data_IF_852643287078
#
_entry.id   IF_852643287078
#
_cell.length_a   1.000
_cell.length_b   1.000
_cell.length_c   1.000
_cell.angle_alpha   90.00
_cell.angle_beta   90.00
_cell.angle_gamma   90.00
#
_symmetry.space_group_name_H-M   'P 1'
#
loop_
_entity.id
_entity.type
_entity.pdbx_description
1 polymer ?
#
# COMPACT_ATOMS: atom_id res chain seq x y z
N UNK A 1 23.76 4.01 -17.27
CA UNK A 1 23.50 2.77 -17.13
C UNK A 1 22.12 2.54 -17.37
N UNK A 2 21.38 1.69 -17.45
CA UNK A 2 20.48 1.39 -18.23
C UNK A 2 19.32 2.13 -17.51
N UNK A 3 18.42 2.80 -18.08
CA UNK A 3 17.05 3.21 -16.90
C UNK A 3 16.17 2.87 -17.45
N UNK A 4 14.61 2.51 -17.55
CA UNK A 4 13.64 2.26 -17.73
C UNK A 4 12.43 3.44 -17.03
N UNK A 5 11.16 3.52 -17.53
CA UNK A 5 10.17 4.31 -17.67
C UNK A 5 9.81 3.69 -16.55
N UNK A 6 9.35 4.35 -15.55
CA UNK A 6 8.31 3.50 -14.47
C UNK A 6 6.96 4.80 -14.42
N UNK A 7 6.17 4.16 -14.34
CA UNK A 7 4.44 5.07 -13.52
C UNK A 7 4.19 4.40 -12.37
N UNK A 8 3.39 5.26 -12.01
CA UNK A 8 2.25 4.57 -10.79
C UNK A 8 0.92 5.42 -10.87
N UNK A 9 -0.26 4.49 -11.58
CA UNK A 9 -1.44 5.58 -12.05
C UNK A 9 -2.01 4.43 -10.84
N UNK A 10 -2.99 5.85 -10.21
CA UNK A 10 -4.22 5.52 -9.83
C UNK A 10 -5.37 5.55 -10.50
N UNK A 11 -6.58 5.08 -9.99
CA UNK A 11 -8.12 5.88 -10.60
C UNK A 11 -8.57 7.30 -10.87
N UNK A 12 -7.78 7.96 -10.60
CA UNK A 12 -8.19 9.31 -10.22
C UNK A 12 -6.85 9.93 -11.06
N UNK A 13 -5.88 9.95 -11.02
CA UNK A 13 -4.24 10.49 -11.19
C UNK A 13 -3.11 9.53 -11.37
N UNK A 14 -2.09 10.17 -12.58
CA UNK A 14 -0.92 9.92 -12.67
C UNK A 14 0.05 10.50 -11.54
N UNK A 15 0.70 9.70 -10.75
CA UNK A 15 1.47 10.37 -8.94
C UNK A 15 2.76 10.06 -9.44
N UNK A 16 3.36 9.09 -10.42
CA UNK A 16 4.43 9.21 -10.85
C UNK A 16 4.88 8.69 -12.12
N UNK A 17 5.57 9.49 -13.15
CA UNK A 17 6.00 8.83 -14.64
C UNK A 17 7.23 9.92 -15.19
N UNK A 18 8.42 8.54 -14.87
CA UNK A 18 9.76 9.39 -15.10
C UNK A 18 10.46 7.93 -15.46
N UNK A 19 11.92 8.28 -15.77
CA UNK A 19 12.70 7.76 -15.89
C UNK A 19 13.43 6.91 -14.63
N UNK A 20 13.88 5.68 -14.85
CA UNK A 20 14.22 5.35 -13.00
C UNK A 20 15.03 3.88 -13.53
N UNK A 21 15.99 3.63 -12.15
CA UNK A 21 16.87 2.66 -12.57
C UNK A 21 16.62 1.61 -11.66
N UNK A 22 15.45 1.51 -10.75
CA UNK A 22 15.06 0.68 -10.28
C UNK A 22 13.04 1.00 -9.75
N UNK A 23 12.89 -0.15 -9.46
CA UNK A 23 11.50 -0.11 -8.57
C UNK A 23 11.41 -1.02 -7.65
N UNK A 24 11.38 -1.05 -6.82
CA UNK A 24 10.88 -1.57 -5.10
C UNK A 24 9.79 -1.45 -4.65
N UNK A 25 9.25 -2.91 -4.69
CA UNK A 25 7.81 -3.05 -4.03
C UNK A 25 7.78 -4.05 -3.55
N UNK A 26 6.84 -4.08 -2.26
CA UNK A 26 5.79 -5.59 -1.66
C UNK A 26 5.04 -6.39 -2.13
N UNK A 27 5.21 -7.45 -2.43
CA UNK A 27 4.63 -8.48 -2.77
C UNK A 27 4.02 -9.48 -1.95
N UNK A 28 3.03 -10.37 -1.99
CA UNK A 28 2.77 -11.49 -1.40
C UNK A 28 3.96 -12.19 -0.83
N UNK A 29 4.63 -12.28 -1.47
CA UNK A 29 5.95 -13.45 -1.20
C UNK A 29 7.35 -12.42 -0.73
N UNK A 30 7.08 -11.56 -0.36
CA UNK A 30 8.12 -10.20 -0.35
C UNK A 30 8.29 -9.01 -0.97
N UNK A 31 9.69 -8.35 -1.09
CA UNK A 31 10.16 -7.00 -1.69
C UNK A 31 10.81 -8.04 -2.28
N UNK A 32 10.28 -6.96 -3.93
CA UNK A 32 10.28 -7.23 -5.42
C UNK A 32 11.65 -6.36 -5.79
N UNK A 33 12.24 -6.37 -6.85
CA UNK A 33 13.15 -5.15 -7.42
C UNK A 33 13.26 -5.27 -8.66
N UNK A 34 12.44 -4.61 -9.92
CA UNK A 34 12.68 -4.46 -11.17
C UNK A 34 13.37 -3.63 -11.64
N UNK A 35 14.52 -4.08 -12.16
CA UNK A 35 15.47 -3.42 -13.00
C UNK A 35 15.31 -3.33 -15.04
N UNK A 36 16.35 -2.85 -15.17
CA UNK A 36 15.75 -2.89 -16.83
C UNK A 36 16.39 -4.06 -17.28
N UNK A 37 15.99 -4.90 -18.19
CA UNK A 37 15.69 -6.17 -18.74
C UNK A 37 14.87 -7.15 -17.60
N UNK A 38 14.01 -6.75 -17.26
CA UNK A 38 13.54 -7.72 -16.29
C UNK A 38 12.46 -8.64 -17.40
N UNK A 39 11.94 -9.60 -17.36
CA UNK A 39 11.41 -10.24 -17.84
C UNK A 39 9.71 -10.02 -17.77
N UNK A 40 9.01 -9.53 -18.70
CA UNK A 40 7.59 -8.98 -18.89
C UNK A 40 6.26 -10.04 -17.38
N UNK A 41 5.93 -9.22 -16.92
CA UNK A 41 5.28 -10.33 -15.89
C UNK A 41 4.03 -9.45 -15.41
N UNK A 42 2.50 -9.52 -14.69
CA UNK A 42 2.06 -8.99 -13.73
C UNK A 42 1.77 -10.07 -12.59
N UNK A 43 1.85 -8.85 -11.46
CA UNK A 43 1.74 -9.36 -10.16
C UNK A 43 0.80 -8.43 -9.63
N UNK A 44 0.63 -9.28 -7.93
CA UNK A 44 -0.25 -8.61 -6.98
C UNK A 44 0.83 -7.79 -6.39
N UNK A 45 0.94 -6.49 -5.47
CA UNK A 45 1.00 -5.44 -4.90
C UNK A 45 0.16 -5.97 -3.57
N UNK A 46 1.51 -5.80 -2.58
CA UNK A 46 0.39 -5.87 -1.28
C UNK A 46 0.78 -4.51 -0.23
N UNK A 47 -0.17 -3.79 0.50
CA UNK A 47 -0.16 -2.44 0.94
C UNK A 47 1.42 -2.61 1.72
N UNK A 48 1.94 -1.20 1.28
CA UNK A 48 3.46 -0.89 1.91
C UNK A 48 3.70 0.27 0.68
N UNK A 49 5.23 0.23 1.33
CA UNK A 49 6.19 1.22 0.49
C UNK A 49 6.58 1.01 -0.93
N UNK A 50 6.27 1.84 -2.19
CA UNK A 50 7.00 1.89 -3.20
C UNK A 50 8.15 2.49 -3.29
N UNK A 51 9.11 2.26 -3.84
CA UNK A 51 10.61 3.10 -4.28
C UNK A 51 10.95 3.08 -5.58
N UNK A 52 10.59 4.19 -6.04
CA UNK A 52 11.44 4.45 -7.06
C UNK A 52 12.59 5.00 -7.30
N UNK A 53 13.95 4.33 -7.69
CA UNK A 53 15.18 4.91 -7.84
C UNK A 53 15.47 5.55 -9.09
N UNK A 54 15.66 6.96 -8.92
CA UNK A 54 16.03 7.90 -9.66
C UNK A 54 17.23 7.44 -10.73
N UNK A 55 17.72 8.28 -11.66
CA UNK A 55 19.08 8.13 -11.79
C UNK A 55 20.22 9.21 -10.60
N UNK A 56 21.18 8.43 -10.82
CA UNK A 56 21.74 9.28 -9.62
C UNK A 56 21.50 9.05 -7.83
N UNK A 57 20.58 7.89 -7.85
CA UNK A 57 20.35 7.01 -6.45
C UNK A 57 19.11 8.29 -5.50
N UNK A 58 18.51 8.91 -6.19
CA UNK A 58 17.70 9.67 -5.53
C UNK A 58 16.21 8.89 -5.34
N UNK A 59 15.83 8.59 -4.40
CA UNK A 59 14.38 7.87 -4.36
C UNK A 59 13.03 8.58 -3.91
N UNK A 60 12.47 8.51 -4.79
CA UNK A 60 10.76 9.05 -4.87
C UNK A 60 10.14 7.81 -4.08
N UNK A 61 9.54 7.76 -2.66
CA UNK A 61 8.90 6.90 -1.94
C UNK A 61 7.22 7.35 -1.74
N UNK A 62 6.64 6.05 -2.30
CA UNK A 62 5.18 5.98 -2.27
C UNK A 62 4.53 5.24 -1.12
N UNK A 63 3.38 5.67 -0.36
CA UNK A 63 2.61 4.59 0.02
C UNK A 63 1.69 4.13 -0.67
N UNK A 64 1.73 2.83 -1.26
CA UNK A 64 0.29 2.04 -2.03
C UNK A 64 -0.09 1.08 -1.16
N UNK A 65 -1.51 1.13 -1.81
CA UNK A 65 -1.98 0.63 -0.88
C UNK A 65 -2.90 -0.67 -1.50
N UNK A 66 -1.95 -1.68 -1.78
CA UNK A 66 -2.47 -2.90 -3.05
C UNK A 66 -2.38 -2.63 -4.07
N UNK A 67 -2.50 -3.48 -5.13
CA UNK A 67 -3.07 -3.11 -6.37
C UNK A 67 -2.36 -4.16 -7.80
N UNK A 68 -1.72 -3.90 -8.59
CA UNK A 68 -0.98 -4.66 -9.22
C UNK A 68 0.21 -3.99 -10.03
N UNK A 69 1.46 -4.58 -10.43
CA UNK A 69 2.49 -4.12 -10.71
C UNK A 69 2.26 -5.19 -12.43
N UNK A 70 2.85 -4.13 -13.21
CA UNK A 70 2.47 -4.97 -14.98
C UNK A 70 4.66 -4.50 -15.22
N UNK A 71 5.02 -5.22 -15.53
CA UNK A 71 6.27 -4.93 -16.59
C UNK A 71 5.78 -5.62 -17.67
N UNK A 72 6.42 -4.51 -19.00
CA UNK A 72 5.89 -4.18 -20.26
C UNK A 72 7.32 -5.20 -20.79
N UNK A 73 6.69 -5.50 -22.21
CA UNK A 73 7.85 -6.40 -23.22
C UNK A 73 8.64 -5.47 -23.32
N UNK A 74 8.30 -3.65 -23.70
CA UNK A 74 9.13 -3.13 -23.78
C UNK A 74 9.97 -2.35 -22.67
N UNK A 75 9.58 -3.10 -21.68
CA UNK A 75 10.99 -2.87 -20.12
C UNK A 75 10.26 -1.83 -19.76
N UNK A 76 8.90 -1.25 -19.47
CA UNK A 76 8.29 -0.56 -18.89
C UNK A 76 7.45 -0.76 -17.45
N UNK A 77 7.64 -0.42 -16.50
CA UNK A 77 6.83 -0.96 -14.91
C UNK A 77 5.98 0.42 -14.61
N UNK A 78 4.77 -0.33 -14.92
CA UNK A 78 4.08 0.16 -14.57
C UNK A 78 3.41 -0.52 -12.72
N UNK A 79 2.77 0.38 -11.74
CA UNK A 79 2.17 -0.28 -10.53
C UNK A 79 1.21 0.33 -10.78
N UNK A 80 -0.09 -0.35 -10.52
CA UNK A 80 -1.66 0.30 -10.34
C UNK A 80 -2.37 0.09 -8.81
N UNK A 81 -1.82 0.66 -8.05
CA UNK A 81 -2.84 0.66 -7.16
C UNK A 81 -4.22 1.45 -6.86
N UNK A 82 -4.88 0.61 -5.97
CA UNK A 82 -6.34 1.22 -6.19
C UNK A 82 -6.07 2.97 -5.45
N UNK A 83 -5.66 3.31 -4.15
CA UNK A 83 -4.57 4.27 -3.67
C UNK A 83 -3.45 4.58 -3.35
N UNK A 84 -2.80 5.90 -3.67
CA UNK A 84 -1.65 5.57 -3.00
C UNK A 84 -1.36 7.57 -2.86
N UNK A 85 -0.03 7.96 -2.11
CA UNK A 85 0.12 8.68 -1.81
C UNK A 85 1.72 8.87 -1.56
N UNK A 86 2.25 10.03 -2.08
CA UNK A 86 3.51 10.01 -2.08
C UNK A 86 3.54 10.89 -0.66
N UNK A 87 5.45 10.37 -0.64
CA UNK A 87 5.39 10.18 0.98
C UNK A 87 5.45 11.77 1.66
N UNK A 88 5.57 12.51 0.78
CA UNK A 88 6.04 14.06 1.18
C UNK A 88 4.45 14.58 1.33
N UNK A 89 3.50 14.22 1.13
CA UNK A 89 2.00 14.61 0.92
C UNK A 89 1.61 13.68 2.24
N UNK A 90 1.64 12.73 2.85
CA UNK A 90 1.38 12.38 4.03
C UNK A 90 1.56 12.88 5.21
N UNK A 91 0.50 13.27 5.65
CA UNK A 91 0.02 13.92 6.85
C UNK A 91 -0.01 12.66 8.00
N UNK A 92 1.25 12.74 8.73
CA UNK A 92 1.77 12.21 10.03
C UNK A 92 0.62 11.70 11.31
N UNK A 93 0.53 13.09 11.64
CA UNK A 93 -0.83 13.27 12.74
C UNK A 93 -1.71 12.82 12.23
N UNK A 94 -2.45 12.36 11.08
CA UNK A 94 -3.61 12.25 10.43
C UNK A 94 -3.64 10.83 10.90
N UNK A 95 -2.84 10.32 10.11
CA UNK A 95 -2.32 9.01 10.10
C UNK A 95 -2.08 7.86 11.42
N UNK A 96 -1.28 8.83 12.68
CA UNK A 96 -1.72 8.01 13.61
C UNK A 96 -3.25 7.98 14.24
N UNK A 97 -4.31 9.25 13.99
CA UNK A 97 -5.05 9.11 14.83
C UNK A 97 -6.19 7.93 14.01
N UNK A 98 -6.26 8.19 12.64
CA UNK A 98 -6.59 7.04 12.04
C UNK A 98 -6.05 5.50 12.29
N UNK A 99 -4.85 5.51 12.91
CA UNK A 99 -4.45 3.96 13.38
C UNK A 99 -5.01 3.97 14.72
N UNK A 100 -5.14 4.97 16.09
CA UNK A 100 -5.54 4.68 17.36
C UNK A 100 -7.38 4.56 16.97
N UNK A 101 -8.11 5.34 16.24
CA UNK A 101 -9.68 4.55 15.68
C UNK A 101 -9.52 3.67 16.02
N UNK A 102 -9.02 2.90 14.37
CA UNK A 102 -8.66 1.78 14.05
C UNK A 102 -8.68 0.64 14.99
N UNK A 103 -7.32 0.68 15.99
CA UNK A 103 -7.15 -0.16 17.11
C UNK A 103 -8.38 0.01 18.11
N UNK A 104 -9.24 0.99 18.15
CA UNK A 104 -9.96 1.18 19.07
C UNK A 104 -10.89 0.28 18.75
N UNK A 105 -11.31 0.87 17.42
CA UNK A 105 -12.58 -0.34 16.35
C UNK A 105 -12.20 -1.41 16.51
N UNK A 106 -11.25 -2.39 16.62
CA UNK A 106 -10.80 -3.57 16.77
C UNK A 106 -10.92 -4.42 17.88
N UNK A 107 -10.34 -2.92 19.12
CA UNK A 107 -10.71 -3.54 20.52
C UNK A 107 -12.29 -3.74 20.69
N UNK A 108 -12.92 -2.85 20.46
CA UNK A 108 -14.59 -2.93 20.55
C UNK A 108 -15.18 -4.04 19.44
N UNK A 109 -14.59 -4.34 18.75
CA UNK A 109 -15.70 -5.73 18.12
C UNK A 109 -14.95 -6.74 18.51
N UNK A 110 -13.78 -7.02 18.89
CA UNK A 110 -13.13 -8.28 19.55
C UNK A 110 -13.63 -8.55 20.99
N UNK A 111 -14.65 -7.43 21.83
CA UNK A 111 -15.11 -7.60 22.95
C UNK A 111 -16.46 -7.76 22.43
N UNK A 112 -17.38 -7.17 21.76
CA UNK A 112 -18.62 -7.80 21.58
C UNK A 112 -18.53 -8.95 21.19
N UNK A 113 -17.69 -9.78 20.15
CA UNK A 113 -17.41 -11.14 19.86
C UNK A 113 -17.48 -12.16 21.17
N UNK A 114 -17.18 -11.38 22.33
CA UNK A 114 -17.02 -11.96 23.71
C UNK A 114 -17.99 -12.76 24.56
N UNK A 115 -18.76 -12.10 24.42
CA UNK A 115 -19.71 -12.11 25.82
C UNK A 115 -20.50 -13.94 25.73
N UNK A 116 -20.72 -14.50 26.84
CA UNK A 116 -20.75 -15.60 27.11
C UNK A 116 -22.54 -15.84 27.27
N UNK A 117 -23.08 -15.39 26.46
CA UNK A 117 -24.43 -15.74 26.70
C UNK A 117 -25.22 -16.20 25.24
N UNK A 118 -25.66 -16.96 25.23
CA UNK A 118 -26.67 -17.71 24.77
C UNK A 118 -27.80 -16.86 24.38
N UNK A 119 -27.81 -15.97 24.02
CA UNK A 119 -28.52 -14.78 23.02
C UNK A 119 -28.46 -14.67 22.06
N UNK A 120 -28.74 -14.75 20.60
CA UNK A 120 -28.61 -14.33 19.50
C UNK A 120 -28.83 -12.42 19.61
N UNK A 121 -27.45 -11.96 19.97
CA UNK A 121 -27.55 -10.79 19.76
C UNK A 121 -27.63 -10.09 18.22
N UNK A 122 -28.77 -9.55 18.02
CA UNK A 122 -28.54 -8.85 16.69
C UNK A 122 -27.48 -7.89 16.78
N UNK A 123 -26.83 -7.57 17.25
CA UNK A 123 -24.94 -6.97 17.35
C UNK A 123 -23.84 -7.46 17.45
N UNK A 124 -23.95 -8.66 16.75
CA UNK A 124 -22.54 -9.47 16.62
C UNK A 124 -21.65 -8.92 15.65
N UNK A 125 -20.85 -8.32 16.15
CA UNK A 125 -19.06 -7.43 14.62
C UNK A 125 -19.81 -8.35 13.34
N UNK A 126 -20.32 -7.98 12.38
CA UNK A 126 -20.42 -8.09 10.52
C UNK A 126 -19.02 -8.78 10.80
N UNK A 127 -18.57 -9.73 9.83
CA UNK A 127 -17.01 -9.78 8.93
C UNK A 127 -16.87 -8.88 8.58
N UNK A 128 -17.63 -7.78 7.83
CA UNK A 128 -17.02 -6.60 6.93
C UNK A 128 -16.46 -6.15 7.88
N UNK A 129 -17.13 -5.62 9.05
CA UNK A 129 -16.96 -4.44 10.08
C UNK A 129 -15.33 -4.45 10.60
N UNK A 130 -15.10 -5.42 10.74
CA UNK A 130 -13.85 -6.38 11.40
C UNK A 130 -12.49 -5.81 9.83
N UNK A 131 -12.73 -6.48 9.28
CA UNK A 131 -12.24 -6.08 7.40
C UNK A 131 -12.21 -4.63 7.27
N UNK A 132 -13.23 -3.84 7.49
CA UNK A 132 -13.01 -2.74 7.18
C UNK A 132 -12.16 -1.66 8.16
N UNK A 133 -12.28 -2.30 9.10
CA UNK A 133 -11.24 -1.97 10.43
C UNK A 133 -9.84 -2.27 10.48
N UNK A 134 -9.66 -3.25 9.85
CA UNK A 134 -8.06 -4.22 9.65
C UNK A 134 -7.69 -3.30 8.38
N UNK A 135 -8.03 -2.95 7.56
CA UNK A 135 -8.20 -1.98 6.17
C UNK A 135 -7.86 -0.92 6.60
N UNK A 136 -8.66 0.20 7.48
CA UNK A 136 -7.88 0.94 7.64
C UNK A 136 -6.08 1.46 8.86
N UNK A 137 -6.63 0.06 9.41
CA UNK A 137 -5.52 -0.26 10.46
C UNK A 137 -3.97 -0.14 9.63
N UNK A 138 -4.27 -1.32 8.37
CA UNK A 138 -3.56 -1.60 7.49
C UNK A 138 -2.84 0.11 6.89
N UNK A 139 -3.74 0.76 6.49
CA UNK A 139 -3.31 1.96 5.42
C UNK A 139 -2.71 2.97 6.40
N UNK A 140 -3.04 3.00 7.02
CA UNK A 140 -2.53 3.71 8.43
C UNK A 140 -0.84 3.65 8.63
N UNK A 141 -1.08 2.12 9.34
CA UNK A 141 0.77 2.04 9.23
C UNK A 141 1.22 1.88 8.17
N UNK A 142 1.10 1.48 6.66
CA UNK A 142 2.02 1.72 6.11
C UNK A 142 2.06 3.28 5.30
N UNK A 143 1.28 4.42 6.17
CA UNK A 143 1.55 5.63 5.45
C UNK A 143 3.07 6.08 6.65
N UNK A 144 2.60 5.62 7.79
CA UNK A 144 3.50 6.06 8.92
C UNK A 144 5.06 5.35 8.51
N UNK A 145 4.72 4.46 8.12
CA UNK A 145 6.00 3.59 7.57
C UNK A 145 6.68 4.05 6.55
N UNK A 146 5.75 4.93 5.59
CA UNK A 146 6.44 5.52 4.38
C UNK A 146 6.80 6.93 4.81
N UNK A 147 5.89 7.68 5.36
CA UNK A 147 6.78 9.14 6.26
C UNK A 147 7.54 8.75 7.02
N UNK A 148 8.12 8.22 7.88
CA UNK A 148 9.15 8.38 8.73
C UNK A 148 10.24 7.51 8.38
N UNK A 149 10.28 6.98 7.31
CA UNK A 149 11.38 6.34 6.66
C UNK A 149 12.37 6.78 6.38
#
# INVERSE_FOLDING_TARGET
MAEFTARLVTPEEVLFDEQVEAVILRTGVGDATFMPGHCPLVGSVVPGLVRFVRPGGEEQRVAAHGGFVHVESEGGVTVLPPSAELAEHIDVERARRSLEDAESKLAELAAAGRTPSDQEDEHAPTDVEVEEAEAKKKRAEVRIEVAGA
#
